data_IF_132080722924
#
_entry.id   IF_132080722924
#
_cell.length_a   1.000
_cell.length_b   1.000
_cell.length_c   1.000
_cell.angle_alpha   90.00
_cell.angle_beta   90.00
_cell.angle_gamma   90.00
#
_symmetry.space_group_name_H-M   'P 1'
#
loop_
_entity.id
_entity.type
_entity.pdbx_description
1 polymer ?
#
# COMPACT_ATOMS: atom_id res chain seq x y z
N UNK A 1 -7.57 17.47 14.14
CA UNK A 1 -6.06 16.88 14.60
C UNK A 1 -5.58 16.66 15.94
N UNK A 2 -7.16 17.57 16.55
CA UNK A 2 -6.70 17.18 18.33
C UNK A 2 -7.27 15.89 18.48
N UNK A 3 -8.39 15.00 17.55
CA UNK A 3 -9.17 14.36 17.48
C UNK A 3 -8.09 12.93 17.39
N UNK A 4 -7.21 13.16 16.14
CA UNK A 4 -6.18 11.87 15.69
C UNK A 4 -5.76 11.85 16.85
N UNK A 5 -5.13 13.44 17.24
CA UNK A 5 -4.06 13.07 19.33
C UNK A 5 -4.78 12.01 20.38
N UNK A 6 -5.88 12.29 20.39
CA UNK A 6 -6.61 11.93 21.12
C UNK A 6 -7.10 9.98 20.95
N UNK A 7 -7.34 9.83 19.94
CA UNK A 7 -7.37 8.65 19.31
C UNK A 7 -6.30 7.71 19.84
N UNK A 8 -4.86 8.31 19.23
CA UNK A 8 -3.80 7.89 19.63
C UNK A 8 -3.59 7.84 20.61
N UNK A 9 -3.64 8.30 21.32
CA UNK A 9 -2.70 8.30 22.72
C UNK A 9 -3.83 7.19 23.19
N UNK A 10 -5.23 6.74 22.90
CA UNK A 10 -6.17 5.84 24.08
C UNK A 10 -5.86 4.76 23.44
N UNK A 11 -4.40 4.59 22.22
CA UNK A 11 -4.02 3.24 22.23
C UNK A 11 -3.04 2.94 22.93
N UNK A 12 -2.35 1.70 23.76
CA UNK A 12 -1.51 1.30 24.18
C UNK A 12 0.08 1.90 24.14
N UNK A 13 0.95 1.21 24.12
CA UNK A 13 2.08 1.43 23.66
C UNK A 13 3.03 0.79 22.71
N UNK A 14 2.50 -0.52 22.47
CA UNK A 14 3.08 -1.72 21.57
C UNK A 14 2.15 -0.73 19.95
N UNK A 15 0.96 -0.73 20.34
CA UNK A 15 -0.19 -0.08 19.18
C UNK A 15 0.49 1.39 18.49
N UNK A 16 1.02 2.11 19.90
CA UNK A 16 1.41 3.41 19.19
C UNK A 16 2.61 3.67 18.67
N UNK A 17 3.67 2.63 19.25
CA UNK A 17 4.93 2.08 18.29
C UNK A 17 5.18 2.05 17.23
N UNK A 18 3.94 1.01 16.64
CA UNK A 18 3.94 0.58 15.80
C UNK A 18 3.34 1.50 14.46
N UNK A 19 2.53 2.43 15.18
CA UNK A 19 1.80 3.99 13.85
C UNK A 19 3.00 4.78 13.76
N UNK A 20 3.82 4.77 15.05
CA UNK A 20 4.96 5.74 14.61
C UNK A 20 6.12 5.33 13.60
N UNK A 21 6.65 3.98 14.34
CA UNK A 21 7.13 2.94 13.20
C UNK A 21 6.72 3.01 11.81
N UNK A 22 5.59 2.79 11.58
CA UNK A 22 5.03 2.83 9.96
C UNK A 22 5.60 3.85 9.74
N UNK A 23 5.01 5.50 9.89
CA UNK A 23 5.45 6.86 9.52
C UNK A 23 6.96 6.71 9.02
N UNK A 24 7.95 6.12 9.87
CA UNK A 24 9.87 6.54 10.10
C UNK A 24 9.70 5.72 8.97
N UNK A 25 9.60 4.26 8.85
CA UNK A 25 9.40 3.15 8.02
C UNK A 25 9.18 3.71 5.93
N UNK A 26 7.47 4.73 6.26
CA UNK A 26 7.71 4.60 5.26
C UNK A 26 8.47 6.14 4.88
N UNK A 27 8.48 6.99 5.52
CA UNK A 27 9.37 8.33 5.24
C UNK A 27 10.80 7.60 5.06
N UNK A 28 11.58 6.73 5.65
CA UNK A 28 12.87 5.74 5.34
C UNK A 28 12.84 5.44 4.24
N UNK A 29 12.11 4.73 3.43
CA UNK A 29 12.02 4.11 2.21
C UNK A 29 11.65 4.87 0.89
N UNK A 30 10.54 5.98 1.59
CA UNK A 30 9.74 6.80 -0.01
C UNK A 30 10.84 8.18 0.27
N UNK A 31 11.78 8.52 0.95
CA UNK A 31 13.26 9.40 0.96
C UNK A 31 14.00 8.83 -0.26
N UNK A 32 14.09 7.91 -0.72
CA UNK A 32 14.93 7.42 -1.45
C UNK A 32 14.49 6.78 -3.10
N UNK A 33 13.03 6.11 -2.56
CA UNK A 33 12.71 5.10 -3.89
C UNK A 33 12.77 5.80 -5.03
N UNK A 34 11.82 7.21 -4.64
CA UNK A 34 11.57 8.17 -6.51
C UNK A 34 13.36 8.44 -7.01
N UNK A 35 14.14 8.36 -6.49
CA UNK A 35 15.24 8.98 -6.74
C UNK A 35 16.41 8.31 -7.33
N UNK A 36 15.86 6.48 -6.61
CA UNK A 36 16.90 5.39 -7.23
C UNK A 36 16.84 5.34 -8.42
N UNK A 37 15.97 5.36 -9.30
CA UNK A 37 15.86 4.81 -11.01
C UNK A 37 16.95 6.07 -11.92
N UNK A 38 16.82 7.59 -11.23
CA UNK A 38 17.52 8.27 -11.92
C UNK A 38 18.58 8.62 -11.30
N UNK A 39 19.23 8.18 -9.87
CA UNK A 39 20.90 7.38 -9.61
C UNK A 39 21.39 6.68 -10.59
N UNK A 40 20.82 5.24 -10.69
CA UNK A 40 20.91 4.29 -11.34
C UNK A 40 21.30 4.59 -13.29
N UNK A 41 20.27 5.07 -13.73
CA UNK A 41 20.81 5.43 -14.97
C UNK A 41 21.56 6.81 -15.12
N UNK A 42 21.45 7.77 -14.26
CA UNK A 42 22.16 9.11 -14.78
C UNK A 42 23.82 8.57 -13.58
N UNK A 43 24.06 9.06 -12.09
CA UNK A 43 24.93 8.98 -11.96
C UNK A 43 26.45 7.52 -12.37
N UNK A 44 25.48 6.10 -12.09
CA UNK A 44 25.90 5.06 -12.40
C UNK A 44 26.31 4.73 -13.86
N UNK A 45 25.52 5.43 -14.63
CA UNK A 45 25.76 4.69 -16.17
C UNK A 45 24.76 3.56 -17.00
N UNK A 46 23.99 3.09 -15.50
CA UNK A 46 23.38 1.57 -16.24
C UNK A 46 22.59 1.69 -17.24
N UNK A 47 22.33 1.02 -17.92
CA UNK A 47 21.70 0.54 -19.07
C UNK A 47 20.20 0.61 -18.44
N UNK A 48 18.90 0.46 -19.78
CA UNK A 48 17.65 0.53 -18.86
C UNK A 48 16.92 -0.36 -18.51
N UNK A 49 17.65 -1.75 -19.33
CA UNK A 49 17.20 -3.12 -18.61
C UNK A 49 17.95 -3.20 -17.06
N UNK A 50 18.91 -2.87 -16.73
CA UNK A 50 19.75 -2.70 -15.22
C UNK A 50 18.99 -2.53 -14.81
N UNK A 51 18.35 -1.20 -14.48
CA UNK A 51 17.68 -0.20 -14.01
C UNK A 51 16.13 -1.15 -13.78
N UNK A 52 15.60 -1.40 -14.40
CA UNK A 52 14.61 -2.25 -14.70
C UNK A 52 14.84 -3.34 -13.97
N UNK A 53 15.73 -4.23 -13.70
CA UNK A 53 16.21 -5.82 -13.23
C UNK A 53 16.51 -5.11 -11.87
N UNK A 54 17.16 -4.58 -11.70
CA UNK A 54 17.25 -3.52 -9.68
C UNK A 54 16.14 -3.69 -8.90
N UNK A 55 15.50 -2.81 -9.97
CA UNK A 55 13.56 -2.25 -9.28
C UNK A 55 12.84 -3.94 -9.39
N UNK A 56 13.06 -4.51 -10.57
CA UNK A 56 12.11 -5.77 -10.52
C UNK A 56 12.29 -6.42 -9.46
N UNK A 57 13.49 -6.51 -9.41
CA UNK A 57 13.98 -7.87 -8.36
C UNK A 57 13.45 -7.05 -6.98
N UNK A 58 13.12 -5.86 -6.78
CA UNK A 58 13.22 -5.54 -5.28
C UNK A 58 11.60 -5.67 -5.19
N UNK A 59 10.85 -5.59 -6.19
CA UNK A 59 8.70 -5.62 -6.24
C UNK A 59 9.06 -7.23 -6.36
N UNK A 60 9.48 -8.01 -6.80
CA UNK A 60 9.51 -9.60 -6.86
C UNK A 60 9.86 -10.40 -5.67
N UNK A 61 11.08 -9.28 -5.02
CA UNK A 61 10.95 -9.90 -3.53
C UNK A 61 9.97 -9.67 -2.22
N UNK A 62 9.62 -8.47 -2.80
CA UNK A 62 8.38 -7.76 -1.82
C UNK A 62 7.36 -8.46 -2.22
N UNK A 63 6.34 -8.83 -3.62
CA UNK A 63 5.24 -9.30 -3.44
C UNK A 63 5.25 -10.60 -3.76
N UNK A 64 6.23 -11.38 -4.46
CA UNK A 64 6.05 -12.56 -4.36
C UNK A 64 5.91 -13.42 -2.63
N UNK A 65 7.32 -12.83 -1.97
CA UNK A 65 7.63 -13.01 -0.61
C UNK A 65 6.91 -12.70 0.61
N UNK A 66 5.38 -12.05 0.51
CA UNK A 66 4.47 -11.99 1.21
C UNK A 66 4.05 -13.16 1.86
N UNK A 67 3.24 -14.14 1.43
CA UNK A 67 3.18 -15.39 1.56
C UNK A 67 3.79 -15.81 3.06
N UNK A 68 5.67 -16.13 2.13
CA UNK A 68 6.32 -16.55 3.02
C UNK A 68 6.80 -15.30 4.59
N UNK A 69 6.55 -14.73 4.52
CA UNK A 69 6.99 -13.64 5.75
C UNK A 69 5.63 -13.70 6.72
N UNK A 70 4.42 -13.75 6.29
CA UNK A 70 3.46 -13.97 6.81
C UNK A 70 3.02 -15.18 7.54
N UNK A 71 3.59 -16.27 7.17
CA UNK A 71 3.70 -17.77 8.07
C UNK A 71 4.95 -17.60 8.66
N UNK A 72 6.01 -16.92 8.36
CA UNK A 72 7.42 -16.89 8.75
C UNK A 72 7.02 -15.83 10.72
N UNK A 73 5.76 -14.90 10.34
CA UNK A 73 5.16 -13.91 11.65
C UNK A 73 4.12 -14.93 12.14
N UNK A 74 3.54 -15.91 11.67
CA UNK A 74 2.65 -16.76 12.43
C UNK A 74 3.35 -17.70 13.21
N UNK A 75 4.37 -18.18 12.85
CA UNK A 75 5.23 -19.32 13.10
C UNK A 75 6.58 -18.73 14.64
N UNK A 76 7.28 -18.00 14.17
CA UNK A 76 8.42 -17.28 15.07
C UNK A 76 7.48 -15.90 15.47
N UNK A 77 6.65 -15.72 15.50
CA UNK A 77 5.97 -14.47 16.59
C UNK A 77 5.97 -13.51 15.42
N UNK A 78 5.36 -12.23 15.77
CA UNK A 78 5.57 -10.88 14.78
C UNK A 78 6.72 -10.09 15.26
N UNK A 79 7.42 -9.84 16.45
CA UNK A 79 8.60 -9.51 16.90
C UNK A 79 9.71 -9.98 16.19
N UNK A 80 10.34 -11.22 15.92
CA UNK A 80 11.42 -11.20 15.87
C UNK A 80 11.32 -10.38 13.78
N UNK A 81 9.92 -10.78 13.37
CA UNK A 81 10.05 -10.75 12.11
C UNK A 81 9.72 -8.89 11.76
N UNK A 82 9.41 -8.19 13.01
CA UNK A 82 9.41 -6.82 11.83
C UNK A 82 10.90 -6.59 12.64
N UNK A 83 11.72 -6.84 13.72
CA UNK A 83 13.08 -6.41 13.84
C UNK A 83 13.83 -7.27 12.83
N UNK A 84 13.74 -8.56 12.17
CA UNK A 84 14.64 -8.81 10.87
C UNK A 84 14.22 -8.05 10.01
N UNK A 85 13.22 -7.82 9.58
CA UNK A 85 12.66 -6.70 8.52
C UNK A 85 13.42 -5.52 8.51
N UNK A 86 13.37 -4.51 9.66
CA UNK A 86 13.80 -3.33 9.55
C UNK A 86 15.03 -3.15 9.57
N UNK A 87 15.99 -4.71 10.15
CA UNK A 87 17.50 -4.87 10.22
C UNK A 87 18.08 -5.29 9.12
N UNK A 88 17.62 -6.10 7.63
CA UNK A 88 17.16 -5.99 6.65
C UNK A 88 17.47 -5.02 5.75
N UNK A 89 16.43 -4.12 6.12
CA UNK A 89 16.55 -2.72 5.32
C UNK A 89 17.64 -1.96 5.58
N UNK A 90 17.53 -2.35 7.28
CA UNK A 90 19.39 -1.27 7.09
C UNK A 90 20.29 -1.93 6.07
N UNK A 91 20.41 -3.09 6.30
CA UNK A 91 22.01 -3.56 5.52
C UNK A 91 21.83 -3.45 4.49
N UNK A 92 20.59 -3.49 3.73
CA UNK A 92 20.25 -3.31 1.99
C UNK A 92 20.36 -1.51 1.69
N UNK A 93 19.44 -0.81 2.63
CA UNK A 93 20.17 0.59 2.54
C UNK A 93 21.61 0.99 2.60
N UNK A 94 22.22 0.70 3.67
CA UNK A 94 23.53 0.48 4.09
C UNK A 94 24.61 0.46 2.89
N UNK A 95 23.97 -1.13 2.15
CA UNK A 95 24.39 -1.35 0.93
C UNK A 95 24.40 -0.47 -0.34
N UNK A 96 23.50 -0.01 -0.24
CA UNK A 96 22.86 0.95 -1.40
C UNK A 96 24.14 2.12 -1.45
N UNK A 97 24.09 2.81 -0.35
CA UNK A 97 25.37 3.83 -0.33
C UNK A 97 26.52 3.67 -0.69
N UNK A 98 26.65 2.55 -0.81
CA UNK A 98 28.11 1.98 -1.11
C UNK A 98 28.28 1.19 -2.35
N UNK A 99 27.07 0.70 -3.01
CA UNK A 99 26.93 -0.29 -4.15
C UNK A 99 27.21 1.18 -5.59
N UNK A 100 28.36 0.11 -5.78
CA UNK A 100 28.83 0.94 -7.50
C UNK A 100 28.48 -0.67 -9.00
N UNK A 101 28.50 -1.45 -8.16
CA UNK A 101 28.08 -2.71 -9.29
C UNK A 101 27.02 -3.56 -9.34
N UNK A 102 26.83 -3.96 -10.59
CA UNK A 102 24.86 -4.42 -10.40
C UNK A 102 24.93 -5.51 -9.91
N UNK A 103 25.80 -6.77 -9.77
CA UNK A 103 25.54 -7.13 -8.77
C UNK A 103 25.10 -7.07 -6.76
N UNK A 104 25.94 -5.92 -6.65
CA UNK A 104 25.95 -5.11 -4.97
C UNK A 104 24.38 -4.87 -4.82
N UNK A 105 23.87 -4.24 -6.22
CA UNK A 105 22.80 -3.23 -6.20
C UNK A 105 21.92 -4.48 -6.53
N UNK A 106 21.82 -5.25 -7.08
CA UNK A 106 20.47 -6.63 -7.07
C UNK A 106 20.49 -7.42 -5.63
N UNK A 107 21.34 -7.33 -4.56
CA UNK A 107 21.69 -7.71 -3.53
C UNK A 107 20.80 -6.80 -2.58
N UNK A 108 21.43 -5.62 -2.93
CA UNK A 108 20.53 -4.74 -1.92
C UNK A 108 19.40 -4.59 -2.25
N UNK A 109 18.65 -4.45 -3.37
CA UNK A 109 17.17 -4.42 -4.09
C UNK A 109 16.71 -5.33 -3.45
N UNK A 110 16.71 -6.66 -3.53
CA UNK A 110 16.39 -8.24 -2.82
C UNK A 110 16.10 -7.85 -1.74
N UNK A 111 17.15 -7.22 -0.51
CA UNK A 111 17.29 -7.40 0.86
C UNK A 111 16.05 -6.75 0.99
N UNK A 112 15.92 -5.57 0.38
CA UNK A 112 15.33 -4.24 0.89
C UNK A 112 13.56 -4.51 0.66
N UNK A 113 13.51 -5.39 -0.52
CA UNK A 113 11.96 -6.14 -1.19
C UNK A 113 11.90 -7.05 -0.26
N UNK A 114 12.67 -7.64 0.17
CA UNK A 114 12.46 -9.24 1.17
C UNK A 114 12.24 -8.55 2.58
N UNK A 115 12.79 -7.65 2.92
CA UNK A 115 12.29 -6.45 4.28
C UNK A 115 11.08 -6.77 4.65
N UNK A 116 10.50 -5.85 3.33
CA UNK A 116 9.03 -5.52 3.32
C UNK A 116 8.19 -6.40 3.45
N UNK A 117 8.62 -7.92 2.59
CA UNK A 117 7.45 -9.11 2.81
C UNK A 117 7.36 -9.67 4.14
N UNK A 118 8.57 -9.52 4.93
CA UNK A 118 8.93 -10.17 6.35
C UNK A 118 8.12 -9.22 7.08
N UNK A 119 8.06 -8.05 7.38
CA UNK A 119 7.65 -6.94 8.26
C UNK A 119 5.64 -6.77 7.88
N UNK A 120 6.04 -6.05 6.70
CA UNK A 120 4.42 -5.59 6.03
C UNK A 120 3.16 -6.92 7.15
N UNK A 121 3.07 -7.74 6.65
CA UNK A 121 2.36 -8.45 7.28
C UNK A 121 2.05 -9.00 9.07
N UNK A 122 3.12 -9.33 9.89
CA UNK A 122 3.51 -8.97 11.13
C UNK A 122 2.96 -8.24 11.32
N UNK A 123 3.24 -6.79 11.01
CA UNK A 123 2.84 -5.69 11.68
C UNK A 123 0.87 -5.57 11.91
N UNK A 124 1.21 -5.61 10.66
CA UNK A 124 -0.58 -5.91 10.40
C UNK A 124 -1.10 -6.63 11.22
N UNK A 125 -0.51 -7.84 11.51
CA UNK A 125 -1.05 -8.97 12.11
C UNK A 125 -0.62 -8.56 13.98
N UNK A 126 0.49 -7.99 14.39
CA UNK A 126 0.43 -7.41 15.81
C UNK A 126 -0.88 -6.35 15.83
N UNK A 127 -0.68 -5.21 15.07
CA UNK A 127 -1.35 -4.37 15.10
C UNK A 127 -3.17 -4.62 15.43
N UNK A 128 -3.34 -5.63 14.82
CA UNK A 128 -5.09 -6.42 14.76
C UNK A 128 -4.81 -7.28 16.35
N UNK A 129 -3.88 -7.53 16.83
CA UNK A 129 -4.60 -8.53 17.99
C UNK A 129 -4.27 -7.71 18.78
N UNK A 130 -3.12 -6.68 18.71
CA UNK A 130 -3.15 -5.90 20.20
C UNK A 130 -4.56 -4.85 20.43
N UNK A 131 -4.81 -4.34 19.36
CA UNK A 131 -5.75 -3.42 19.32
C UNK A 131 -7.61 -4.11 19.18
N UNK A 132 -7.80 -5.38 19.59
CA UNK A 132 -8.57 -6.26 20.04
C UNK A 132 -10.12 -5.56 19.19
N UNK A 133 -10.83 -5.04 19.83
CA UNK A 133 -12.23 -4.61 19.45
C UNK A 133 -12.16 -3.23 18.60
N UNK A 134 -11.11 -2.50 18.69
CA UNK A 134 -10.95 -1.44 18.13
C UNK A 134 -10.15 -1.37 17.13
N UNK A 135 -9.91 -2.75 16.48
CA UNK A 135 -8.76 -2.52 15.10
C UNK A 135 -8.88 -1.80 14.06
N UNK A 136 -10.53 -1.38 13.65
CA UNK A 136 -10.93 -0.69 12.33
C UNK A 136 -10.36 1.23 12.76
N UNK A 137 -10.54 1.35 13.64
CA UNK A 137 -9.54 2.56 14.76
C UNK A 137 -8.23 2.68 14.72
N UNK A 138 -7.77 1.34 14.95
CA UNK A 138 -6.56 1.64 15.05
C UNK A 138 -5.84 1.36 13.19
N UNK A 139 -6.28 0.36 12.97
CA UNK A 139 -5.83 0.53 11.01
C UNK A 139 -6.26 1.76 10.71
N UNK A 140 -7.25 2.43 10.66
CA UNK A 140 -7.32 4.39 10.59
C UNK A 140 -6.38 5.17 11.07
N UNK A 141 -5.72 5.31 12.21
CA UNK A 141 -5.13 5.96 12.74
C UNK A 141 -3.59 5.27 12.24
N UNK A 142 -3.27 4.17 11.65
CA UNK A 142 -1.85 3.38 11.29
C UNK A 142 -1.84 3.34 9.67
N UNK A 143 -3.40 4.55 8.76
CA UNK A 143 -2.77 4.69 7.70
C UNK A 143 -2.69 6.67 7.68
N UNK A 144 -2.95 7.11 9.01
CA UNK A 144 -2.50 8.65 8.58
C UNK A 144 -1.43 8.24 9.02
N UNK A 145 -0.41 7.69 9.54
CA UNK A 145 0.66 8.01 9.65
C UNK A 145 1.68 7.23 8.76
N UNK A 146 1.08 6.03 8.07
CA UNK A 146 1.29 5.56 6.98
C UNK A 146 1.32 6.85 5.48
N UNK A 147 0.56 7.02 5.30
CA UNK A 147 -0.01 8.01 3.90
C UNK A 147 1.49 9.42 4.15
N UNK A 148 1.48 9.82 6.13
CA UNK A 148 2.30 10.89 6.29
C UNK A 148 3.61 10.83 6.35
N UNK A 149 4.15 9.37 6.04
CA UNK A 149 5.43 9.03 5.41
C UNK A 149 5.35 8.98 4.08
N UNK A 150 4.77 8.69 3.42
CA UNK A 150 4.91 8.55 1.82
C UNK A 150 4.87 10.20 1.72
N UNK A 151 4.14 11.24 2.52
CA UNK A 151 3.92 12.54 1.63
C UNK A 151 5.41 12.95 1.90
N UNK A 152 6.14 13.00 3.40
CA UNK A 152 7.09 13.36 3.97
C UNK A 152 8.53 12.91 3.48
N UNK A 153 8.71 11.50 3.06
CA UNK A 153 9.63 10.75 2.40
C UNK A 153 10.25 11.63 1.39
N UNK A 154 9.86 11.74 0.14
CA UNK A 154 10.21 12.71 -1.25
C UNK A 154 10.43 13.85 -0.46
N UNK A 155 9.97 14.47 -0.04
CA UNK A 155 10.89 16.31 0.83
C UNK A 155 11.73 15.99 1.57
N UNK A 156 12.09 14.79 2.38
CA UNK A 156 13.26 14.95 3.33
C UNK A 156 14.57 14.05 1.95
N UNK A 157 14.05 13.30 1.24
CA UNK A 157 14.76 13.00 0.12
C UNK A 157 15.52 14.00 -1.00
N UNK A 158 14.54 14.72 -1.45
CA UNK A 158 14.53 15.96 -2.16
C UNK A 158 15.61 16.30 -1.39
N UNK A 159 15.72 16.85 -0.24
CA UNK A 159 16.66 17.79 0.95
C UNK A 159 17.84 17.29 0.78
N UNK A 160 17.76 15.69 1.37
CA UNK A 160 19.05 14.84 1.09
C UNK A 160 20.15 14.75 -0.50
N UNK A 161 19.39 14.89 -1.51
CA UNK A 161 19.57 14.61 -2.69
C UNK A 161 20.34 15.92 -2.90
N UNK A 162 19.77 17.33 -2.30
CA UNK A 162 21.11 18.31 -2.32
C UNK A 162 22.76 17.97 -2.15
N UNK A 163 22.70 17.04 -1.43
CA UNK A 163 23.95 16.55 -1.17
C UNK A 163 24.54 15.66 -1.75
N UNK A 164 23.79 14.50 -1.62
CA UNK A 164 24.42 13.50 -2.78
C UNK A 164 23.21 12.19 -2.46
N UNK A 165 23.16 11.27 -3.56
CA UNK A 165 22.76 10.30 -3.74
C UNK A 165 22.68 9.41 -2.32
N UNK A 166 24.04 9.16 -1.89
CA UNK A 166 24.98 8.03 -0.72
C UNK A 166 24.16 8.47 0.48
N UNK A 167 24.13 9.95 0.76
CA UNK A 167 23.31 10.67 1.65
C UNK A 167 22.29 10.03 2.28
N UNK A 168 21.20 10.39 1.05
CA UNK A 168 20.20 9.94 1.26
C UNK A 168 19.83 8.21 1.82
N UNK A 169 20.77 7.70 0.85
CA UNK A 169 20.74 5.94 1.31
C UNK A 169 20.62 5.92 2.61
N UNK A 170 22.18 6.53 3.03
CA UNK A 170 22.92 6.50 4.48
C UNK A 170 21.75 7.14 5.37
N UNK A 171 20.89 7.94 5.30
CA UNK A 171 20.01 8.43 5.88
C UNK A 171 19.20 7.70 6.24
N UNK A 172 18.53 6.73 5.00
CA UNK A 172 17.31 5.90 5.02
C UNK A 172 18.33 4.79 6.00
N UNK A 173 19.16 4.48 6.21
CA UNK A 173 19.80 3.26 6.75
C UNK A 173 20.03 3.19 8.25
N UNK A 174 20.24 5.27 8.42
CA UNK A 174 20.16 5.35 9.97
C UNK A 174 18.98 5.08 10.46
N UNK A 175 17.77 5.58 9.89
CA UNK A 175 16.24 5.64 9.84
C UNK A 175 16.04 4.49 10.54
N UNK A 176 15.93 2.84 9.68
CA UNK A 176 16.21 1.89 9.74
C UNK A 176 16.68 1.26 10.99
N UNK A 177 18.05 1.57 11.06
CA UNK A 177 19.07 1.13 12.33
C UNK A 177 17.98 1.84 13.33
N UNK A 178 18.21 2.84 13.63
CA UNK A 178 17.32 3.48 14.97
C UNK A 178 15.84 2.89 14.95
N UNK A 179 15.16 2.60 14.45
CA UNK A 179 13.87 1.66 14.43
C UNK A 179 14.46 0.46 15.26
N UNK A 180 15.21 -0.47 13.99
CA UNK A 180 16.00 -1.88 14.73
C UNK A 180 15.97 -1.72 16.30
N UNK A 181 16.68 -0.61 17.12
CA UNK A 181 17.06 -0.89 18.39
C UNK A 181 15.74 -0.26 18.55
N UNK A 182 15.06 0.80 18.69
CA UNK A 182 13.14 0.83 19.36
C UNK A 182 12.73 -0.25 19.39
N UNK A 183 12.39 -1.29 18.35
CA UNK A 183 11.94 -2.39 18.32
C UNK A 183 12.07 -3.20 19.17
N UNK A 184 13.57 -3.24 18.93
CA UNK A 184 14.13 -4.70 20.06
C UNK A 184 13.71 -4.07 21.38
N UNK A 185 13.80 -3.17 21.65
CA UNK A 185 13.41 -2.59 23.47
C UNK A 185 11.95 -2.53 23.73
N UNK A 186 11.08 -2.10 22.52
CA UNK A 186 10.16 -1.46 23.09
C UNK A 186 9.03 -2.57 22.63
N UNK A 187 9.15 -3.63 21.75
CA UNK A 187 8.14 -4.44 21.30
C UNK A 187 7.82 -5.25 22.34
N UNK A 188 7.04 -5.96 23.33
CA UNK A 188 6.75 -7.28 23.60
C UNK A 188 7.27 -8.39 22.76
N UNK A 189 6.90 -9.79 23.52
CA UNK A 189 7.32 -10.95 22.61
C UNK A 189 5.40 -11.45 22.83
N UNK A 190 5.82 -11.97 21.77
CA UNK A 190 4.08 -12.33 21.54
C UNK A 190 4.90 -13.59 21.21
N UNK A 191 4.81 -14.55 21.87
CA UNK A 191 5.49 -15.99 21.50
C UNK A 191 4.20 -16.75 20.61
N UNK A 192 4.54 -17.11 19.38
CA UNK A 192 3.93 -17.88 18.70
C UNK A 192 3.65 -19.04 19.30
N UNK A 193 2.82 -19.62 20.23
CA UNK A 193 2.35 -21.12 20.73
C UNK A 193 3.22 -22.25 20.00
N UNK A 194 4.09 -23.35 19.80
CA UNK A 194 4.63 -24.36 19.15
C UNK A 194 3.74 -24.89 18.63
N UNK A 195 3.95 -24.84 17.19
CA UNK A 195 2.96 -25.15 15.57
C UNK A 195 3.50 -26.70 15.44
N UNK A 196 2.58 -27.52 15.77
CA UNK A 196 2.57 -28.92 15.44
C UNK A 196 2.25 -29.27 13.39
N UNK A 197 1.80 -27.93 13.12
CA UNK A 197 1.67 -28.37 11.37
C UNK A 197 2.63 -27.64 10.58
N UNK A 198 2.90 -28.63 9.78
CA UNK A 198 4.02 -27.93 8.43
C UNK A 198 3.24 -26.58 8.14
N UNK A 199 3.90 -25.63 7.51
CA UNK A 199 4.18 -25.08 6.27
C UNK A 199 2.81 -25.19 5.33
N UNK A 200 2.92 -25.78 4.64
CA UNK A 200 2.34 -26.94 3.97
C UNK A 200 0.45 -26.68 4.19
N UNK A 201 0.62 -26.86 5.48
CA UNK A 201 -0.76 -27.46 6.31
C UNK A 201 -1.63 -25.95 6.42
N UNK A 202 -0.64 -24.81 6.83
CA UNK A 202 -1.15 -23.61 6.90
C UNK A 202 -1.19 -23.04 5.51
N UNK A 203 -0.59 -23.20 5.08
CA UNK A 203 -1.62 -22.68 3.61
C UNK A 203 -2.42 -23.37 2.89
N UNK A 204 -2.70 -24.60 3.20
CA UNK A 204 -3.76 -25.57 2.60
C UNK A 204 -5.12 -24.59 3.60
N UNK A 205 -4.88 -24.66 4.49
CA UNK A 205 -5.71 -23.83 5.28
C UNK A 205 -6.35 -22.36 4.98
N UNK A 206 -5.33 -21.65 4.68
CA UNK A 206 -5.60 -20.02 4.15
C UNK A 206 -6.37 -20.47 2.54
N UNK A 207 -5.81 -21.16 1.81
CA UNK A 207 -5.92 -21.91 0.33
C UNK A 207 -7.28 -21.86 0.25
N UNK A 208 -7.81 -23.00 1.20
CA UNK A 208 -9.22 -23.59 1.04
C UNK A 208 -10.28 -22.82 1.82
N UNK A 209 -10.16 -21.34 2.70
CA UNK A 209 -10.76 -20.20 3.51
C UNK A 209 -11.31 -19.76 1.71
N UNK A 210 -12.55 -19.98 1.47
CA UNK A 210 -13.20 -19.61 0.02
C UNK A 210 -13.70 -18.17 0.35
N UNK A 211 -14.63 -18.10 1.58
CA UNK A 211 -14.50 -16.64 1.75
C UNK A 211 -13.80 -15.60 1.66
N UNK A 212 -12.42 -16.08 2.34
CA UNK A 212 -11.11 -14.89 2.31
C UNK A 212 -10.40 -14.85 0.57
N UNK A 213 -10.48 -15.95 -0.10
CA UNK A 213 -10.17 -16.03 -1.30
C UNK A 213 -11.38 -14.94 -2.07
N UNK A 214 -12.53 -15.00 -2.10
CA UNK A 214 -13.49 -14.34 -3.10
C UNK A 214 -13.34 -13.13 -2.58
N UNK A 215 -13.03 -12.27 -1.12
CA UNK A 215 -12.81 -11.16 -0.45
C UNK A 215 -11.87 -10.47 -1.25
N UNK A 216 -11.11 -10.98 -0.91
CA UNK A 216 -9.23 -10.92 -1.68
C UNK A 216 -9.39 -10.46 -3.34
N UNK A 217 -9.62 -11.53 -3.93
CA UNK A 217 -10.11 -11.23 -5.46
C UNK A 217 -10.78 -10.02 -5.36
N UNK A 218 -12.22 -9.76 -4.83
CA UNK A 218 -12.60 -8.44 -5.20
C UNK A 218 -12.03 -7.56 -4.85
N UNK A 219 -11.17 -7.44 -4.01
CA UNK A 219 -10.03 -6.05 -3.24
C UNK A 219 -8.73 -6.36 -4.57
N UNK A 220 -8.59 -6.67 -5.32
CA UNK A 220 -7.82 -6.48 -6.54
C UNK A 220 -7.67 -5.42 -7.21
N UNK A 221 -9.36 -5.05 -7.36
CA UNK A 221 -9.86 -4.05 -8.13
C UNK A 221 -9.27 -2.60 -7.31
N UNK A 222 -9.71 -2.20 -5.41
CA UNK A 222 -9.02 -0.84 -4.69
C UNK A 222 -8.26 -1.16 -5.12
N UNK A 223 -6.95 -1.78 -4.93
CA UNK A 223 -5.92 -1.61 -5.44
C UNK A 223 -5.34 -1.23 -6.93
N UNK A 224 -5.83 -1.73 -7.68
CA UNK A 224 -5.95 -1.32 -8.60
C UNK A 224 -6.09 0.02 -9.42
N UNK A 225 -7.30 0.35 -8.92
CA UNK A 225 -7.83 1.60 -9.00
C UNK A 225 -6.96 2.87 -8.05
N UNK A 226 -6.82 2.20 -6.94
CA UNK A 226 -5.85 3.27 -6.12
C UNK A 226 -4.12 3.79 -6.94
N UNK A 227 -3.71 2.73 -7.17
CA UNK A 227 -2.11 2.75 -8.28
C UNK A 227 -2.21 3.10 -8.97
N UNK A 228 -3.31 3.66 -10.24
CA UNK A 228 -3.67 5.24 -10.73
C UNK A 228 -3.28 5.72 -10.87
N UNK A 229 -3.01 6.25 -9.73
CA UNK A 229 -2.22 7.71 -9.24
C UNK A 229 -0.49 7.61 -9.46
N UNK A 230 -0.24 6.66 -9.55
CA UNK A 230 1.21 6.29 -9.99
C UNK A 230 1.43 6.05 -11.59
N UNK A 231 0.20 5.19 -12.65
CA UNK A 231 0.51 4.91 -13.74
C UNK A 231 -0.46 6.50 -14.89
N UNK A 232 -1.92 6.14 -14.74
CA UNK A 232 -2.55 6.68 -15.64
C UNK A 232 -2.55 7.92 -15.81
N UNK A 233 -2.87 8.55 -13.95
CA UNK A 233 -3.01 9.74 -13.86
C UNK A 233 -1.82 10.82 -14.07
N UNK A 234 -0.54 10.80 -14.18
CA UNK A 234 0.50 11.52 -14.55
C UNK A 234 0.50 11.17 -16.25
N UNK A 235 0.45 10.22 -16.71
CA UNK A 235 0.43 9.98 -18.69
C UNK A 235 -0.64 10.81 -18.33
N UNK A 236 -1.90 10.84 -17.86
CA UNK A 236 -2.76 11.90 -18.96
C UNK A 236 -2.68 13.45 -17.85
N UNK A 237 -1.93 13.66 -16.78
CA UNK A 237 -1.62 14.90 -16.43
C UNK A 237 -0.60 15.71 -17.41
N UNK A 238 0.43 14.80 -17.91
CA UNK A 238 2.05 15.03 -19.05
C UNK A 238 0.65 15.93 -20.59
N UNK A 239 -0.23 14.60 -21.07
CA UNK A 239 -0.92 15.34 -21.98
C UNK A 239 -1.78 16.40 -22.10
N UNK A 240 -2.46 16.56 -20.85
CA UNK A 240 -3.17 17.94 -20.38
C UNK A 240 -2.02 19.39 -19.76
N UNK A 241 -1.29 19.15 -19.18
CA UNK A 241 -0.55 19.87 -18.94
C UNK A 241 0.88 20.23 -19.06
N UNK A 242 1.21 19.51 -20.20
CA UNK A 242 2.84 19.48 -21.22
C UNK A 242 3.73 20.19 -19.69
N UNK A 243 4.67 21.24 -19.81
CA UNK A 243 6.20 21.20 -18.91
C UNK A 243 4.97 21.60 -17.16
N UNK A 244 3.60 21.80 -17.38
CA UNK A 244 3.65 21.94 -15.94
C UNK A 244 2.68 20.90 -15.49
N UNK A 245 3.23 19.65 -16.01
CA UNK A 245 2.53 18.09 -15.35
C UNK A 245 2.91 17.79 -14.07
N UNK A 246 4.22 17.80 -13.93
CA UNK A 246 4.77 17.99 -12.43
C UNK A 246 3.98 18.74 -11.37
N UNK A 247 4.25 19.76 -12.15
CA UNK A 247 3.29 20.79 -10.74
C UNK A 247 1.90 20.41 -10.67
N UNK A 248 1.05 19.80 -11.50
CA UNK A 248 -0.08 18.86 -11.49
C UNK A 248 -0.33 18.25 -10.65
N UNK A 249 0.52 17.07 -10.72
CA UNK A 249 0.69 16.05 -10.37
C UNK A 249 1.12 15.72 -8.19
N UNK A 250 1.84 17.18 -8.60
CA UNK A 250 1.79 17.51 -6.98
C UNK A 250 0.73 17.65 -6.19
N UNK A 251 0.08 18.54 -6.58
CA UNK A 251 -1.01 18.94 -6.78
C UNK A 251 -1.89 17.85 -5.57
N UNK A 252 -2.01 16.62 -6.75
CA UNK A 252 -2.87 15.56 -6.52
C UNK A 252 -2.32 14.67 -5.68
N UNK A 253 -0.73 14.76 -5.61
CA UNK A 253 -0.39 13.95 -4.16
C UNK A 253 -1.05 14.83 -3.14
N UNK A 254 -0.62 16.03 -2.67
CA UNK A 254 -0.26 16.77 -1.61
C UNK A 254 -1.98 16.80 -1.47
N UNK A 255 -3.11 16.60 -2.44
CA UNK A 255 -4.68 16.60 -1.90
C UNK A 255 -5.18 15.46 -1.07
N UNK A 256 -4.48 14.11 -2.18
CA UNK A 256 -5.06 12.74 -1.91
C UNK A 256 -4.13 12.46 -0.39
N UNK A 257 -3.11 13.37 0.13
CA UNK A 257 -2.52 13.10 1.45
C UNK A 257 -3.13 13.67 2.58
N UNK A 258 -3.70 15.44 2.02
CA UNK A 258 -3.84 15.99 2.81
C UNK A 258 -5.67 15.13 3.19
N UNK A 259 -6.44 14.50 2.16
CA UNK A 259 -7.97 14.01 2.32
C UNK A 259 -7.57 12.66 3.35
N UNK A 260 -6.79 11.94 3.23
CA UNK A 260 -6.10 10.77 3.79
C UNK A 260 -5.75 11.03 5.22
N UNK A 261 -4.93 12.01 5.56
CA UNK A 261 -4.30 12.48 6.66
C UNK A 261 -5.52 13.18 7.74
N UNK A 262 -6.23 14.58 7.16
CA UNK A 262 -7.31 15.37 7.93
C UNK A 262 -8.76 14.57 7.79
N UNK A 263 -8.94 13.85 7.05
CA UNK A 263 -10.26 12.87 6.59
C UNK A 263 -10.11 11.96 7.20
N UNK A 264 -9.23 10.87 7.71
CA UNK A 264 -9.15 9.29 7.67
C UNK A 264 -10.42 9.12 8.75
N UNK A 265 -10.07 9.42 9.85
CA UNK A 265 -10.71 9.56 11.09
C UNK A 265 -12.28 9.52 10.41
N UNK A 266 -12.49 10.51 10.48
CA UNK A 266 -14.16 11.42 9.98
C UNK A 266 -14.86 10.43 9.09
N UNK A 267 -14.21 9.76 7.94
CA UNK A 267 -14.83 9.26 6.58
C UNK A 267 -14.89 8.10 7.43
N UNK A 268 -13.77 7.14 7.98
CA UNK A 268 -14.12 6.33 9.12
C UNK A 268 -14.78 6.14 9.76
N UNK A 269 -15.49 6.47 11.09
CA UNK A 269 -16.08 6.66 11.52
C UNK A 269 -17.43 7.02 11.44
N UNK A 270 -18.05 7.78 10.32
CA UNK A 270 -19.13 8.24 9.57
C UNK A 270 -19.66 6.29 8.88
N UNK A 271 -18.54 6.09 8.13
CA UNK A 271 -19.08 4.80 7.20
C UNK A 271 -19.26 3.46 8.54
N UNK A 272 -18.37 3.59 9.51
CA UNK A 272 -18.53 2.77 10.37
C UNK A 272 -19.99 2.61 10.66
N UNK A 273 -19.86 4.05 11.59
CA UNK A 273 -21.36 3.94 12.47
C UNK A 273 -22.66 3.59 11.66
N UNK A 274 -22.37 4.20 10.25
CA UNK A 274 -23.96 4.15 9.06
C UNK A 274 -24.03 2.43 8.58
N UNK A 275 -23.24 2.37 8.26
CA UNK A 275 -23.43 1.07 7.21
C UNK A 275 -22.64 0.05 7.61
N UNK A 276 -22.01 0.08 8.79
CA UNK A 276 -21.13 -0.96 9.48
C UNK A 276 -19.78 -1.54 8.41
N UNK A 277 -18.97 -2.77 8.37
CA UNK A 277 -17.99 -2.84 7.93
C UNK A 277 -18.35 -3.38 6.97
N UNK A 278 -19.06 -4.50 6.25
CA UNK A 278 -18.94 -4.99 4.76
C UNK A 278 -19.52 -4.10 4.26
N UNK A 279 -20.91 -3.62 4.07
CA UNK A 279 -21.06 -1.84 3.21
C UNK A 279 -20.46 -1.09 3.35
N UNK A 280 -19.61 -0.66 3.89
CA UNK A 280 -18.30 0.37 4.20
C UNK A 280 -17.93 0.10 3.24
N UNK A 281 -17.29 -1.33 3.03
CA UNK A 281 -16.42 -1.87 1.70
C UNK A 281 -17.34 -1.80 0.56
N UNK A 282 -18.15 -1.90 0.43
CA UNK A 282 -18.76 -1.86 -0.92
C UNK A 282 -19.01 -0.76 -1.05
N UNK A 283 -19.22 0.43 -0.77
CA UNK A 283 -19.80 1.86 -0.44
C UNK A 283 -18.37 2.15 -0.74
N UNK A 284 -16.93 2.26 -0.35
CA UNK A 284 -15.96 2.58 -0.22
C UNK A 284 -15.32 2.28 -1.98
N UNK A 285 -15.40 0.99 -2.21
CA UNK A 285 -15.10 0.43 -3.40
C UNK A 285 -16.08 1.00 -5.16
N UNK A 286 -17.37 1.35 -4.42
CA UNK A 286 -18.05 1.89 -5.38
C UNK A 286 -17.69 3.88 -5.66
N UNK A 287 -16.79 4.69 -4.78
CA UNK A 287 -16.66 5.44 -4.48
C UNK A 287 -15.28 5.64 -5.18
N UNK A 288 -14.60 4.51 -4.99
CA UNK A 288 -13.00 4.33 -5.77
C UNK A 288 -13.48 3.79 -7.45
N UNK A 289 -14.46 3.56 -7.70
CA UNK A 289 -14.57 3.34 -9.30
C UNK A 289 -15.40 4.65 -9.52
N UNK A 290 -16.28 4.81 -8.99
CA UNK A 290 -16.80 6.25 -9.33
C UNK A 290 -15.84 7.66 -9.66
N UNK A 291 -14.69 7.51 -8.84
CA UNK A 291 -13.38 8.69 -8.88
C UNK A 291 -13.45 8.52 -10.29
N UNK A 292 -12.73 8.11 -11.39
CA UNK A 292 -12.40 8.24 -12.86
C UNK A 292 -14.32 8.37 -13.75
N UNK A 293 -15.23 8.42 -13.53
CA UNK A 293 -15.93 9.25 -14.20
C UNK A 293 -15.65 10.68 -14.72
N UNK A 294 -15.35 11.57 -13.64
CA UNK A 294 -14.67 12.83 -14.44
C UNK A 294 -14.10 12.51 -15.76
N UNK A 295 -12.74 11.92 -15.57
CA UNK A 295 -11.99 11.51 -16.87
C UNK A 295 -12.70 10.63 -17.59
N UNK A 296 -13.74 9.88 -17.61
CA UNK A 296 -14.80 9.75 -18.31
C UNK A 296 -15.37 10.86 -19.67
N UNK A 297 -15.80 12.03 -18.52
CA UNK A 297 -16.73 12.67 -19.12
C UNK A 297 -15.67 14.17 -19.81
N UNK A 298 -14.53 14.37 -19.20
CA UNK A 298 -13.74 15.10 -19.96
C UNK A 298 -12.17 14.61 -19.90
N UNK A 299 -12.00 13.63 -21.20
CA UNK A 299 -10.91 12.41 -21.29
C UNK A 299 -9.54 13.22 -21.87
N UNK A 300 -9.99 14.58 -22.17
CA UNK A 300 -8.91 15.52 -22.21
C UNK A 300 -9.50 17.30 -22.63
N UNK A 301 -8.37 17.96 -23.39
CA UNK A 301 -8.50 19.43 -23.48
C UNK A 301 -9.17 19.92 -24.52
N UNK A 302 -10.02 18.81 -25.26
CA UNK A 302 -11.55 19.58 -26.25
C UNK A 302 -12.34 20.51 -25.49
N UNK A 303 -12.40 19.87 -24.32
CA UNK A 303 -13.34 21.27 -23.57
C UNK A 303 -12.22 22.44 -22.90
N UNK A 304 -11.32 22.21 -23.06
CA UNK A 304 -10.08 23.39 -22.66
C UNK A 304 -9.45 22.87 -21.77
N UNK A 305 -7.95 23.39 -21.66
CA UNK A 305 -7.40 23.26 -20.29
C UNK A 305 -8.13 22.70 -18.89
N UNK A 306 -8.47 23.70 -18.41
CA UNK A 306 -8.97 24.03 -17.13
C UNK A 306 -10.11 22.81 -16.68
N UNK A 307 -10.72 23.02 -17.60
CA UNK A 307 -11.74 21.67 -17.00
C UNK A 307 -11.33 20.27 -16.95
N UNK A 308 -10.37 19.87 -17.86
CA UNK A 308 -9.23 18.68 -18.13
C UNK A 308 -8.24 18.91 -16.62
N UNK A 309 -8.06 19.44 -16.07
CA UNK A 309 -6.89 19.93 -14.65
C UNK A 309 -8.39 19.69 -13.60
N UNK A 310 -9.48 20.19 -13.94
CA UNK A 310 -10.34 20.20 -12.39
C UNK A 310 -11.00 18.76 -12.38
N UNK A 311 -11.19 17.99 -13.84
CA UNK A 311 -11.98 16.36 -13.87
C UNK A 311 -10.67 15.54 -13.23
N UNK A 312 -9.25 15.56 -13.06
CA UNK A 312 -8.43 15.04 -12.93
C UNK A 312 -8.13 15.71 -11.67
N UNK A 313 -7.98 16.16 -10.66
CA UNK A 313 -8.29 17.28 -9.49
C UNK A 313 -9.17 16.93 -8.90
N UNK A 314 -10.38 16.52 -8.77
CA UNK A 314 -11.84 15.94 -8.51
C UNK A 314 -11.73 14.09 -8.35
N UNK A 315 -11.02 14.00 -9.61
CA UNK A 315 -10.13 12.22 -10.08
C UNK A 315 -9.56 12.30 -8.59
N UNK A 316 -9.18 12.76 -8.25
CA UNK A 316 -7.56 13.15 -7.00
C UNK A 316 -8.68 12.50 -5.76
N UNK A 317 -9.43 13.86 -5.34
CA UNK A 317 -10.22 14.17 -4.45
C UNK A 317 -10.93 13.13 -4.32
N UNK A 318 -12.34 12.35 -4.65
CA UNK A 318 -12.87 11.28 -5.09
C UNK A 318 -12.19 9.45 -4.60
N UNK A 319 -11.07 9.60 -5.23
CA UNK A 319 -9.81 8.24 -4.89
C UNK A 319 -9.46 8.62 -3.74
N UNK A 320 -9.18 9.73 -3.02
CA UNK A 320 -8.29 9.99 -1.66
C UNK A 320 -9.89 9.70 -0.65
N UNK A 321 -10.95 9.73 -0.60
CA UNK A 321 -12.25 9.54 0.32
C UNK A 321 -12.50 7.85 0.02
N UNK A 322 -12.10 7.44 -1.28
CA UNK A 322 -12.73 6.25 -1.72
C UNK A 322 -11.70 5.52 -0.60
N UNK A 323 -10.35 5.56 -0.82
CA UNK A 323 -9.28 4.72 0.01
C UNK A 323 -9.44 5.00 1.35
N UNK A 324 -9.72 6.62 2.31
CA UNK A 324 -9.34 6.46 3.41
C UNK A 324 -10.95 5.52 3.98
N UNK A 325 -12.34 5.56 2.70
CA UNK A 325 -12.99 4.58 3.51
C UNK A 325 -12.63 3.04 3.34
N UNK A 326 -11.89 2.62 2.45
CA UNK A 326 -12.04 0.81 2.36
C UNK A 326 -10.97 0.95 3.24
N UNK A 327 -9.83 1.36 2.96
CA UNK A 327 -8.28 0.89 3.92
C UNK A 327 -8.60 0.32 5.21
N UNK A 328 -8.89 1.01 6.12
CA UNK A 328 -9.32 0.42 7.94
C UNK A 328 -10.70 -0.94 7.61
N UNK A 329 -11.49 -0.97 6.44
CA UNK A 329 -12.58 -2.07 6.80
C UNK A 329 -11.88 -3.33 6.06
N UNK A 330 -11.00 -3.14 4.93
CA UNK A 330 -10.30 -4.08 4.33
C UNK A 330 -9.52 -4.54 5.34
N UNK A 331 -8.46 -4.15 5.59
CA UNK A 331 -7.75 -4.77 6.37
C UNK A 331 -8.38 -5.45 8.13
N UNK A 332 -9.00 -4.86 8.55
CA UNK A 332 -10.32 -5.45 9.69
C UNK A 332 -11.06 -6.79 9.16
N UNK A 333 -10.97 -6.51 7.83
CA UNK A 333 -11.80 -7.86 6.69
C UNK A 333 -10.88 -9.04 6.71
N UNK A 334 -10.14 -9.01 6.53
CA UNK A 334 -8.77 -10.04 6.38
C UNK A 334 -8.73 -10.45 7.68
N UNK A 335 -8.55 -9.97 8.81
CA UNK A 335 -8.66 -10.03 10.44
C UNK A 335 -9.92 -11.49 10.76
N UNK A 336 -11.20 -10.54 10.26
CA UNK A 336 -12.63 -11.53 10.58
C UNK A 336 -12.53 -12.73 10.02
N UNK A 337 -12.44 -12.92 8.72
CA UNK A 337 -12.67 -13.43 7.89
C UNK A 337 -11.43 -15.31 8.25
N UNK A 338 -9.80 -14.47 8.41
CA UNK A 338 -9.08 -15.37 9.11
C UNK A 338 -9.43 -16.14 10.50
N UNK A 339 -10.52 -16.05 11.49
CA UNK A 339 -11.24 -16.43 12.37
C UNK A 339 -10.19 -16.03 13.75
N UNK A 340 -9.23 -15.07 13.84
CA UNK A 340 -8.06 -14.88 14.32
C UNK A 340 -7.04 -16.35 14.04
N UNK A 341 -7.13 -16.84 13.48
CA UNK A 341 -5.97 -17.69 12.98
C UNK A 341 -4.81 -17.65 11.79
N UNK A 342 -4.08 -17.52 11.84
CA UNK A 342 -2.62 -17.37 10.94
C UNK A 342 -2.71 -16.34 10.05
N UNK A 343 -3.03 -15.11 11.24
CA UNK A 343 -3.59 -13.61 10.49
C UNK A 343 -2.20 -13.16 9.61
N UNK A 344 -1.06 -13.42 10.25
CA UNK A 344 -0.40 -12.84 8.99
C UNK A 344 -0.29 -13.39 7.80
N UNK A 345 -0.22 -15.00 7.95
CA UNK A 345 -0.10 -15.83 6.78
C UNK A 345 -1.41 -14.88 5.73
N UNK A 346 -2.86 -15.12 6.46
CA UNK A 346 -3.73 -14.40 5.43
C UNK A 346 -3.44 -13.06 5.05
N UNK A 347 -3.01 -11.88 6.00
CA UNK A 347 -2.00 -10.81 5.29
C UNK A 347 -0.93 -11.09 3.94
N UNK A 348 0.08 -11.74 4.27
CA UNK A 348 0.70 -12.74 3.59
C UNK A 348 -0.31 -12.84 1.78
N UNK A 349 -0.80 -13.78 2.19
CA UNK A 349 -1.72 -14.13 0.75
C UNK A 349 -2.25 -13.15 0.08
N UNK A 350 -2.75 -12.09 1.16
CA UNK A 350 -3.85 -11.09 0.82
C UNK A 350 -3.19 -10.43 -0.64
N UNK A 351 -1.83 -10.11 0.84
CA UNK A 351 -1.01 -8.89 -0.17
C UNK A 351 -0.17 -9.47 -1.77
N UNK A 352 -0.37 -10.96 -1.78
CA UNK A 352 0.50 -11.62 -2.71
C UNK A 352 -0.51 -11.60 -3.82
N UNK A 353 -1.85 -11.97 -3.64
CA UNK A 353 -2.98 -11.61 -4.67
C UNK A 353 -3.40 -10.19 -4.93
N UNK A 354 -3.18 -9.28 -4.25
CA UNK A 354 -2.84 -8.11 -4.29
C UNK A 354 -1.70 -7.12 -5.45
N UNK A 355 -0.84 -7.94 -5.11
CA UNK A 355 0.28 -7.43 -5.97
C UNK A 355 0.45 -8.20 -7.56
N UNK A 356 -0.21 -9.46 -7.85
CA UNK A 356 -0.37 -9.63 -9.09
C UNK A 356 -1.29 -9.50 -9.71
N UNK A 357 -2.24 -8.65 -9.05
CA UNK A 357 -3.56 -8.12 -9.40
C UNK A 357 -3.08 -6.79 -9.80
N UNK A 358 -2.46 -5.85 -9.42
CA UNK A 358 -2.08 -4.54 -10.02
C UNK A 358 -0.81 -4.83 -10.90
N UNK A 359 -0.05 -5.35 -11.27
CA UNK A 359 0.50 -5.98 -12.10
C UNK A 359 -0.28 -6.07 -13.47
N UNK A 360 -0.83 -7.09 -12.95
CA UNK A 360 -2.30 -7.18 -14.14
C UNK A 360 -2.52 -6.34 -14.76
N UNK A 361 -3.22 -5.76 -13.71
CA UNK A 361 -3.83 -4.02 -14.24
C UNK A 361 -3.37 -3.02 -14.84
N UNK A 362 -2.46 -2.85 -13.76
CA UNK A 362 -1.19 -2.26 -14.59
C UNK A 362 -1.13 -2.84 -16.27
N UNK A 363 -0.62 -3.44 -16.55
CA UNK A 363 -0.74 -3.83 -18.26
C UNK A 363 -1.94 -3.86 -18.94
N UNK A 364 -3.14 -4.03 -18.19
CA UNK A 364 -3.80 -4.12 -18.82
C UNK A 364 -4.21 -2.44 -19.18
N UNK A 365 -4.50 -1.59 -18.05
CA UNK A 365 -4.78 -0.10 -18.38
C UNK A 365 -3.61 0.58 -19.22
N UNK A 366 -2.35 0.06 -19.16
CA UNK A 366 -1.20 0.44 -20.06
C UNK A 366 -1.33 0.49 -21.24
N UNK A 367 -1.72 -0.74 -21.60
CA UNK A 367 -1.93 -1.27 -23.15
C UNK A 367 -3.02 -0.56 -23.95
N UNK A 368 -4.57 -0.33 -22.94
CA UNK A 368 -5.11 0.32 -23.40
C UNK A 368 -4.74 1.84 -23.16
N UNK A 369 -4.26 2.42 -23.06
CA UNK A 369 -3.44 3.61 -23.02
C UNK A 369 -3.12 4.32 -24.03
N UNK A 370 -1.98 2.88 -24.55
CA UNK A 370 -1.36 2.51 -25.79
C UNK A 370 -1.95 2.92 -27.28
N UNK A 371 -3.35 1.71 -27.21
CA UNK A 371 -3.76 1.68 -28.20
C UNK A 371 -4.73 2.69 -28.51
N UNK A 372 -5.24 3.64 -27.57
CA UNK A 372 -6.18 4.88 -27.47
C UNK A 372 -5.28 5.97 -27.67
N UNK A 373 -4.03 5.90 -27.57
CA UNK A 373 -3.32 7.14 -27.75
C UNK A 373 -2.72 7.52 -29.31
N UNK A 374 -3.16 6.91 -30.09
CA UNK A 374 -3.34 7.22 -31.73
C UNK A 374 -4.87 7.74 -31.86
N UNK A 375 -6.04 7.21 -31.66
CA UNK A 375 -7.35 6.94 -31.80
C UNK A 375 -8.03 8.69 -30.94
N UNK A 376 -6.86 9.84 -29.97
CA UNK A 376 -7.67 10.67 -29.42
C UNK A 376 -7.89 10.34 -27.80
N UNK A 377 -8.97 11.08 -27.40
CA UNK A 377 -9.26 10.94 -25.74
C UNK A 377 -9.86 9.97 -25.45
N UNK A 378 -8.65 9.44 -24.22
CA UNK A 378 -8.93 7.84 -23.96
C UNK A 378 -10.08 7.59 -22.84
N UNK A 379 -11.36 8.12 -23.22
CA UNK A 379 -12.56 7.75 -22.68
C UNK A 379 -12.44 6.51 -21.80
N UNK A 380 -12.51 5.58 -23.03
CA UNK A 380 -12.29 4.41 -22.78
C UNK A 380 -11.19 3.38 -22.16
N UNK A 381 -9.88 3.64 -21.27
CA UNK A 381 -9.44 3.67 -20.36
C UNK A 381 -9.89 4.17 -18.78
N UNK A 382 -10.38 5.02 -19.08
CA UNK A 382 -11.28 5.49 -17.84
C UNK A 382 -12.86 4.81 -17.44
N UNK A 383 -13.40 4.35 -18.63
CA UNK A 383 -14.65 3.87 -18.44
C UNK A 383 -14.27 1.95 -18.08
N UNK A 384 -12.97 1.31 -18.41
CA UNK A 384 -13.02 0.02 -17.84
C UNK A 384 -12.09 0.69 -16.57
N UNK A 385 -11.69 1.09 -15.91
CA UNK A 385 -11.41 1.51 -14.46
C UNK A 385 -12.88 1.73 -13.92
N UNK A 386 -13.68 2.56 -14.35
CA UNK A 386 -15.04 2.49 -13.57
C UNK A 386 -15.78 1.15 -14.04
N UNK A 387 -15.39 0.36 -14.74
CA UNK A 387 -16.51 -0.58 -15.13
C UNK A 387 -15.61 -1.99 -13.92
N UNK A 388 -14.32 -1.81 -14.18
CA UNK A 388 -13.67 -2.77 -12.95
C UNK A 388 -14.20 -2.95 -11.66
N UNK A 389 -14.06 -1.48 -11.43
CA UNK A 389 -14.57 -0.85 -10.09
C UNK A 389 -15.90 -1.25 -9.55
N UNK A 390 -16.65 -1.03 -10.11
CA UNK A 390 -18.14 -0.59 -10.27
C UNK A 390 -18.83 -2.51 -10.32
N UNK A 391 -17.90 -3.37 -11.22
CA UNK A 391 -18.39 -5.00 -10.95
C UNK A 391 -17.41 -5.48 -9.55
N UNK A 392 -16.04 -4.79 -9.52
CA UNK A 392 -15.63 -5.44 -8.00
C UNK A 392 -16.62 -4.48 -6.60
N UNK A 393 -17.65 -3.54 -6.72
CA UNK A 393 -18.04 -2.95 -5.76
C UNK A 393 -19.59 -3.63 -5.64
N UNK A 394 -20.08 -4.11 -6.71
CA UNK A 394 -21.20 -5.34 -6.84
C UNK A 394 -20.93 -6.74 -6.40
N UNK A 395 -19.35 -7.28 -6.19
CA UNK A 395 -19.24 -8.73 -6.01
C UNK A 395 -19.28 -8.41 -4.11
N UNK A 396 -18.55 -7.25 -3.88
CA UNK A 396 -18.52 -6.81 -2.11
C UNK A 396 -19.91 -6.81 -1.93
N UNK A 397 -20.53 -6.46 -2.29
CA UNK A 397 -22.28 -5.96 -1.83
C UNK A 397 -22.85 -7.21 -2.05
N UNK A 398 -22.66 -8.76 -2.58
CA UNK A 398 -23.41 -9.50 -2.66
C UNK A 398 -22.87 -10.49 -1.42
N UNK A 399 -21.55 -9.99 -1.42
CA UNK A 399 -20.51 -10.80 -0.51
C UNK A 399 -21.32 -10.20 0.98
N UNK A 400 -21.58 -9.21 1.31
CA UNK A 400 -22.14 -8.31 1.97
C UNK A 400 -23.44 -8.76 2.47
N UNK A 401 -24.50 -8.87 1.26
CA UNK A 401 -25.79 -9.31 1.79
C UNK A 401 -25.76 -11.06 1.84
N UNK A 402 -24.81 -11.47 1.78
CA UNK A 402 -24.84 -13.23 1.97
C UNK A 402 -24.73 -13.21 3.40
N UNK A 403 -24.08 -12.22 4.29
CA UNK A 403 -23.69 -12.66 5.31
C UNK A 403 -21.89 -13.26 5.04
N UNK A 404 -21.36 -13.35 4.04
CA UNK A 404 -20.23 -13.83 3.76
C UNK A 404 -18.70 -13.41 3.86
N UNK A 405 -18.77 -11.69 4.66
CA UNK A 405 -17.91 -11.05 5.22
C UNK A 405 -18.13 -11.15 6.38
N UNK A 406 -19.14 -11.58 7.42
CA UNK A 406 -19.14 -11.03 8.54
C UNK A 406 -19.29 -12.94 9.37
N UNK A 407 -19.28 -13.57 8.59
CA UNK A 407 -18.92 -15.09 9.19
C UNK A 407 -17.46 -15.36 9.51
N UNK A 408 -17.75 -15.54 10.92
CA UNK A 408 -16.61 -16.81 11.28
C UNK A 408 -16.41 -17.97 10.82
N UNK A 409 -15.53 -18.37 10.06
CA UNK A 409 -14.54 -19.81 9.48
C UNK A 409 -15.28 -20.30 10.73
N UNK A 410 -15.76 -21.73 10.08
CA UNK A 410 -16.37 -22.61 10.56
C UNK A 410 -15.00 -23.04 11.44
N UNK A 411 -14.51 -23.38 12.48
CA UNK A 411 -13.45 -24.20 13.25
C UNK A 411 -13.98 -25.42 12.97
N UNK A 412 -13.30 -26.17 12.07
CA UNK A 412 -13.49 -27.58 12.02
C UNK A 412 -12.01 -28.46 12.67
#
# INVERSE_FOLDING_TARGET
>A
MTELIATFRGFNRPSRMLMVNQFAINTGFYMLMPYLAGYLAGPLGLAAWAVGLVLGIRNFAQQGMFLLGGTLADRLGYKPLIVTGCLLRTGGFALLAVADTLPALLVASAATGFAGALFNPAVRAYLAVDSGSRRVEAFAVFNVFYQAGILLGPIVGLALMAVDFRATATGAAVVFGALTLAQLRALPQHTAGPKTTSVLDDWRVVLANRPFLLFASAMISSSVLAFQVYLALPVHAARIAGDSATVLMTAVFVLSGVIAIAGQLRITRWFGQRWGRAHSLALGMAILAFAFVPLVVIPGTGSGVWPAIGALLLTAVVLGIGAAAVFPFEMDTVVALSGNRLVATHYGLYNTIVGVGILLGNLGIGTLLDATREAGPSALAWAALVAVGTVAAAALFALARSGRLDAPVPVG
#
